data_IF_374443386829
#
_entry.id   IF_374443386829
#
_cell.length_a   1.000
_cell.length_b   1.000
_cell.length_c   1.000
_cell.angle_alpha   90.00
_cell.angle_beta   90.00
_cell.angle_gamma   90.00
#
_symmetry.space_group_name_H-M   'P 1'
#
loop_
_entity.id
_entity.type
_entity.pdbx_description
1 polymer ?
#
# COMPACT_ATOMS: atom_id res chain seq x y z
N UNK A 1 1.85 -60.93 33.56
CA UNK A 1 1.02 -60.19 35.02
C UNK A 1 1.74 -59.03 33.78
N UNK A 2 0.52 -58.21 33.20
CA UNK A 2 0.89 -56.56 32.46
C UNK A 2 1.96 -56.11 33.07
N UNK A 3 3.05 -55.18 32.87
CA UNK A 3 3.85 -54.16 32.79
C UNK A 3 2.88 -52.62 32.39
N UNK A 4 2.68 -51.91 33.32
CA UNK A 4 1.61 -50.83 32.90
C UNK A 4 2.65 -49.76 32.41
N UNK A 5 2.40 -49.22 31.22
CA UNK A 5 3.32 -48.07 30.34
C UNK A 5 2.84 -46.85 31.33
N UNK A 6 3.65 -45.64 31.36
CA UNK A 6 3.28 -44.33 32.37
C UNK A 6 3.29 -43.60 30.82
N UNK A 7 1.83 -42.61 30.94
CA UNK A 7 1.95 -42.08 29.98
C UNK A 7 3.00 -40.69 30.40
N UNK A 8 3.10 -40.25 28.66
CA UNK A 8 4.14 -38.93 28.97
C UNK A 8 3.80 -37.60 29.42
N UNK A 9 4.49 -37.00 30.51
CA UNK A 9 3.95 -35.91 30.64
C UNK A 9 3.30 -35.27 29.38
N UNK A 10 2.57 -33.93 29.50
CA UNK A 10 2.15 -32.70 29.07
C UNK A 10 3.52 -31.97 28.78
N UNK A 11 3.75 -31.57 27.34
CA UNK A 11 4.74 -30.96 26.82
C UNK A 11 4.36 -29.43 27.00
N UNK A 12 5.32 -28.22 27.95
CA UNK A 12 5.09 -27.64 28.17
C UNK A 12 5.37 -26.68 27.16
N UNK A 13 4.11 -25.78 27.05
CA UNK A 13 3.55 -24.53 25.87
C UNK A 13 5.20 -23.87 26.02
N UNK A 14 6.09 -23.96 24.86
CA UNK A 14 7.54 -23.25 24.55
C UNK A 14 7.16 -21.73 24.73
N UNK A 15 7.78 -21.28 25.66
CA UNK A 15 7.94 -19.87 25.56
C UNK A 15 8.52 -19.16 24.23
N UNK A 16 7.77 -17.69 24.27
CA UNK A 16 7.71 -17.19 23.10
C UNK A 16 9.19 -17.19 22.47
N UNK A 17 9.46 -17.77 21.16
CA UNK A 17 11.13 -17.87 20.58
C UNK A 17 12.20 -16.18 20.93
N UNK A 18 13.02 -16.10 20.89
CA UNK A 18 13.87 -14.82 21.75
C UNK A 18 14.07 -14.44 20.57
N UNK A 19 13.66 -14.88 19.10
CA UNK A 19 13.73 -14.43 17.84
C UNK A 19 12.50 -13.49 17.64
N UNK A 20 11.44 -13.26 18.58
CA UNK A 20 10.45 -12.18 18.28
C UNK A 20 10.54 -10.91 19.16
N UNK A 21 11.02 -11.22 20.10
CA UNK A 21 11.88 -9.98 20.61
C UNK A 21 12.93 -9.11 19.99
N UNK A 22 13.71 -9.85 19.30
CA UNK A 22 14.86 -9.07 18.64
C UNK A 22 14.21 -8.57 17.60
N UNK A 23 13.50 -9.20 16.62
CA UNK A 23 12.83 -8.81 15.41
C UNK A 23 12.10 -7.14 15.60
N UNK A 24 10.97 -7.04 16.71
CA UNK A 24 10.38 -5.22 16.94
C UNK A 24 11.56 -4.11 17.78
N UNK A 25 13.05 -5.33 18.33
CA UNK A 25 14.14 -3.99 18.96
C UNK A 25 15.12 -3.98 17.14
N UNK A 26 14.79 -4.63 16.43
CA UNK A 26 15.24 -4.12 15.09
C UNK A 26 14.82 -3.11 13.97
N UNK A 27 13.51 -2.78 14.08
CA UNK A 27 13.18 -2.02 13.72
C UNK A 27 13.45 0.08 14.07
N UNK A 28 13.51 0.86 13.62
CA UNK A 28 13.95 2.17 13.60
C UNK A 28 12.73 2.60 14.81
N UNK A 29 13.02 3.58 16.02
CA UNK A 29 11.83 3.96 16.53
C UNK A 29 10.71 4.61 15.83
N UNK A 30 11.03 5.06 15.07
CA UNK A 30 9.66 5.36 13.29
C UNK A 30 9.26 4.61 12.97
N UNK A 31 9.82 2.90 12.75
CA UNK A 31 9.30 2.31 11.86
C UNK A 31 8.36 2.17 13.06
N UNK A 32 8.68 1.53 14.36
CA UNK A 32 8.16 0.80 14.98
C UNK A 32 6.84 1.62 15.14
N UNK A 33 6.57 2.98 15.56
CA UNK A 33 5.64 3.94 15.99
C UNK A 33 4.90 4.86 14.43
N UNK A 34 5.19 4.30 13.75
CA UNK A 34 5.11 4.49 12.32
C UNK A 34 3.05 4.65 12.61
N UNK A 35 2.25 3.50 12.76
CA UNK A 35 0.89 4.29 12.89
C UNK A 35 0.56 5.15 14.10
N UNK A 36 1.15 5.71 14.93
CA UNK A 36 0.82 6.65 15.98
C UNK A 36 1.55 7.92 15.13
N UNK A 37 2.27 8.29 14.84
CA UNK A 37 2.81 9.16 13.40
C UNK A 37 2.09 9.19 12.47
N UNK A 38 1.45 8.38 11.98
CA UNK A 38 0.61 8.64 10.68
C UNK A 38 -1.07 9.02 11.61
N UNK A 39 -1.36 9.00 12.41
CA UNK A 39 -2.35 9.29 13.15
C UNK A 39 -2.32 10.82 13.87
N UNK A 40 -1.20 10.92 14.22
CA UNK A 40 -0.78 12.26 14.47
C UNK A 40 -0.27 13.42 13.65
N UNK A 41 -0.05 12.69 12.35
CA UNK A 41 -0.25 13.52 11.49
C UNK A 41 -1.37 14.10 10.90
N UNK A 42 -2.70 12.95 11.03
CA UNK A 42 -3.97 12.86 10.07
C UNK A 42 -4.76 14.31 11.74
N UNK A 43 -4.20 13.85 12.62
CA UNK A 43 -5.07 14.87 13.93
C UNK A 43 -4.06 16.47 13.15
N UNK A 44 -2.86 16.36 12.86
CA UNK A 44 -2.58 17.70 12.57
C UNK A 44 -2.80 18.61 11.56
N UNK A 45 -3.19 17.88 10.50
CA UNK A 45 -3.29 18.52 9.26
C UNK A 45 -4.97 18.45 9.52
N UNK A 46 -5.83 17.91 10.44
CA UNK A 46 -7.17 18.54 10.53
C UNK A 46 -6.94 19.52 11.34
N UNK A 47 -6.19 19.68 12.05
CA UNK A 47 -6.07 21.25 13.41
C UNK A 47 -5.52 21.99 12.32
N UNK A 48 -4.32 22.07 11.57
CA UNK A 48 -3.89 22.78 10.79
C UNK A 48 -4.93 23.67 9.85
N UNK A 49 -6.16 22.56 8.86
CA UNK A 49 -6.62 22.97 7.80
C UNK A 49 -7.67 23.69 8.71
N UNK A 50 -8.30 24.09 9.83
CA UNK A 50 -8.89 24.17 11.04
C UNK A 50 -8.84 25.69 11.05
N UNK A 51 -7.42 25.50 11.72
CA UNK A 51 -6.74 26.51 12.58
C UNK A 51 -6.21 28.19 12.22
N UNK A 52 -5.86 28.10 10.55
CA UNK A 52 -5.75 28.58 9.75
C UNK A 52 -6.24 28.86 8.45
N UNK A 53 -7.01 30.02 8.77
CA UNK A 53 -8.16 30.36 7.40
C UNK A 53 -6.73 30.84 6.15
N UNK A 54 -7.46 30.82 5.47
CA UNK A 54 -6.82 30.48 4.12
C UNK A 54 -5.45 29.97 3.62
N UNK A 55 -5.33 29.02 4.28
CA UNK A 55 -4.48 27.83 4.08
C UNK A 55 -4.48 27.36 2.70
N UNK A 56 -5.77 27.20 2.51
CA UNK A 56 -6.12 26.11 1.25
C UNK A 56 -5.73 27.44 -0.13
N UNK A 57 -6.18 28.86 0.29
CA UNK A 57 -6.04 29.32 -1.30
C UNK A 57 -4.25 29.73 -1.34
N UNK A 58 -3.78 29.54 -0.27
CA UNK A 58 -1.80 30.22 0.10
C UNK A 58 -1.57 28.86 -0.62
N UNK A 59 -1.72 27.59 -0.62
CA UNK A 59 -1.31 26.20 -1.62
C UNK A 59 -1.99 26.30 -2.90
N UNK A 60 -3.20 26.68 -3.01
CA UNK A 60 -3.37 26.86 -4.32
C UNK A 60 -2.74 27.65 -5.26
N UNK A 61 -2.33 28.97 -4.54
CA UNK A 61 -1.43 30.01 -5.37
C UNK A 61 0.17 29.32 -5.51
N UNK A 62 0.22 28.09 -5.20
CA UNK A 62 1.68 26.94 -5.28
C UNK A 62 1.22 26.13 -6.28
N UNK A 63 0.56 26.14 -7.19
CA UNK A 63 0.03 25.17 -8.54
C UNK A 63 0.96 25.20 -9.32
N UNK A 64 0.84 24.28 -9.62
CA UNK A 64 1.62 24.07 -11.43
C UNK A 64 0.78 23.23 -12.18
N UNK A 65 -0.06 23.64 -12.97
CA UNK A 65 -1.07 22.51 -13.60
C UNK A 65 -2.12 22.00 -12.91
N UNK A 66 -2.56 22.61 -11.91
CA UNK A 66 -3.39 22.46 -10.84
C UNK A 66 -3.16 21.56 -10.17
N UNK A 67 -1.60 21.18 -9.76
CA UNK A 67 -1.46 20.25 -9.11
C UNK A 67 -0.51 21.06 -7.68
N UNK A 68 -0.82 21.11 -6.58
CA UNK A 68 -0.31 22.06 -5.42
C UNK A 68 1.49 21.02 -5.30
N UNK A 69 2.39 22.09 -5.86
CA UNK A 69 4.36 22.25 -5.50
C UNK A 69 4.38 21.47 -4.52
N UNK A 70 4.03 21.99 -3.18
CA UNK A 70 4.68 21.87 -2.00
C UNK A 70 3.69 19.34 -1.85
N UNK A 71 2.89 19.20 -2.20
CA UNK A 71 2.17 18.02 -2.31
C UNK A 71 3.28 17.10 -2.79
N UNK A 72 3.14 17.45 -4.21
CA UNK A 72 3.88 17.12 -5.23
C UNK A 72 5.30 16.61 -4.91
N UNK A 73 5.88 17.45 -4.56
CA UNK A 73 7.35 17.74 -3.72
C UNK A 73 7.58 16.39 -2.46
N UNK A 74 6.22 16.53 -1.89
CA UNK A 74 5.92 15.37 -0.70
C UNK A 74 6.39 13.91 -0.99
N UNK A 75 5.12 13.96 -1.80
CA UNK A 75 4.64 12.78 -2.97
C UNK A 75 6.30 12.47 -3.62
N UNK A 76 7.43 12.83 -4.49
CA UNK A 76 8.26 12.40 -4.82
C UNK A 76 9.45 12.28 -3.93
N UNK A 77 9.24 13.10 -2.64
CA UNK A 77 10.45 12.76 -1.92
C UNK A 77 9.88 11.42 -1.21
N UNK A 78 8.82 11.02 -1.26
CA UNK A 78 8.69 9.51 0.06
C UNK A 78 8.59 8.55 -0.84
N UNK A 79 8.16 8.55 -2.10
CA UNK A 79 7.77 7.86 -3.15
C UNK A 79 10.14 7.32 -3.84
N UNK A 80 10.77 8.01 -3.58
CA UNK A 80 12.43 7.98 -4.36
C UNK A 80 13.01 6.98 -3.79
N UNK A 81 12.77 7.10 -2.37
CA UNK A 81 13.86 6.47 -0.97
C UNK A 81 13.69 4.96 -1.67
N UNK A 82 12.11 4.82 -1.44
CA UNK A 82 11.62 3.28 -1.58
C UNK A 82 12.13 2.32 -2.99
N UNK A 83 12.46 3.58 -4.11
CA UNK A 83 12.75 3.05 -5.17
C UNK A 83 14.07 2.78 -4.99
N UNK A 84 14.87 3.58 -4.58
CA UNK A 84 16.37 3.67 -4.28
C UNK A 84 16.73 2.32 -3.93
N UNK A 85 15.91 1.55 -2.52
CA UNK A 85 16.26 0.32 -2.00
C UNK A 85 15.86 -0.96 -2.88
N UNK A 86 15.10 -0.16 -3.83
CA UNK A 86 14.66 -1.98 -4.44
C UNK A 86 16.53 -2.47 -5.04
N UNK A 87 16.30 -3.89 -4.70
CA UNK A 87 17.36 -4.31 -5.74
C UNK A 87 16.65 -4.80 -7.30
N UNK A 88 17.63 -4.27 -8.08
CA UNK A 88 17.35 -4.11 -9.83
C UNK A 88 18.10 -5.85 -10.78
N UNK A 89 19.11 -5.98 -9.65
CA UNK A 89 20.16 -7.32 -10.10
C UNK A 89 18.99 -8.52 -10.59
N UNK A 90 19.64 -9.01 -11.36
CA UNK A 90 19.29 -10.58 -12.59
C UNK A 90 19.22 -11.81 -11.67
N UNK A 91 21.03 -11.66 -10.68
CA UNK A 91 20.84 -12.44 -9.53
C UNK A 91 19.92 -12.44 -8.57
N UNK A 92 19.41 -11.68 -8.03
CA UNK A 92 18.14 -11.68 -7.41
C UNK A 92 16.90 -11.68 -7.44
N UNK A 93 16.66 -11.18 -8.70
CA UNK A 93 15.53 -11.81 -9.90
C UNK A 93 15.40 -13.10 -10.48
N UNK A 94 16.53 -14.23 -10.48
CA UNK A 94 17.04 -15.82 -10.31
C UNK A 94 17.04 -16.19 -9.42
N UNK A 95 16.80 -15.88 -8.29
CA UNK A 95 16.89 -16.33 -6.62
C UNK A 95 15.14 -16.49 -6.76
N UNK A 96 14.34 -15.44 -7.05
CA UNK A 96 13.32 -14.60 -6.69
C UNK A 96 11.84 -15.53 -7.85
N UNK A 97 12.59 -16.17 -9.06
CA UNK A 97 11.47 -16.68 -10.02
C UNK A 97 11.88 -18.31 -9.52
N UNK A 98 12.25 -18.61 -8.57
CA UNK A 98 12.08 -20.28 -8.04
C UNK A 98 10.56 -20.55 -7.72
N UNK A 99 10.04 -19.47 -7.11
CA UNK A 99 8.83 -20.26 -6.55
C UNK A 99 7.46 -19.40 -7.18
N UNK A 100 7.45 -20.11 -8.80
CA UNK A 100 6.49 -19.83 -9.66
C UNK A 100 5.15 -19.32 -9.42
N UNK A 101 5.02 -20.59 -8.44
CA UNK A 101 3.39 -20.69 -7.74
C UNK A 101 2.98 -19.19 -6.63
N UNK A 102 3.96 -18.59 -5.60
CA UNK A 102 3.91 -17.62 -5.34
C UNK A 102 3.69 -16.03 -6.03
N UNK A 103 5.06 -16.38 -7.48
CA UNK A 103 4.66 -15.05 -8.31
C UNK A 103 3.22 -15.17 -9.17
N UNK A 104 3.11 -16.53 -9.30
CA UNK A 104 1.31 -16.30 -10.57
C UNK A 104 0.40 -16.18 -9.41
N UNK A 105 0.32 -16.62 -8.20
CA UNK A 105 -0.95 -16.20 -7.47
C UNK A 105 -0.66 -14.64 -7.01
N UNK A 106 0.57 -14.15 -6.91
CA UNK A 106 0.33 -12.39 -6.61
C UNK A 106 -0.04 -11.99 -7.68
N UNK A 107 0.49 -12.25 -8.40
CA UNK A 107 0.38 -11.53 -10.12
C UNK A 107 -1.43 -11.48 -10.49
N UNK A 108 -1.86 -13.08 -10.39
CA UNK A 108 -3.59 -12.88 -10.61
C UNK A 108 -4.05 -11.77 -9.57
N UNK A 109 -3.84 -12.31 -8.30
CA UNK A 109 -4.03 -11.55 -6.86
C UNK A 109 -4.20 -9.87 -7.24
N UNK A 110 -2.84 -9.52 -7.33
CA UNK A 110 -2.88 -7.89 -7.33
C UNK A 110 -3.09 -7.26 -8.43
N UNK A 111 -3.26 -8.15 -9.93
CA UNK A 111 -3.43 -7.34 -11.10
C UNK A 111 -4.91 -7.76 -11.74
N UNK A 112 -5.64 -9.12 -11.56
CA UNK A 112 -6.85 -9.35 -11.74
C UNK A 112 -7.71 -9.51 -10.70
N UNK A 113 -7.68 -10.51 -9.60
CA UNK A 113 -8.65 -10.21 -8.50
C UNK A 113 -8.67 -8.68 -7.75
N UNK A 114 -7.56 -8.18 -7.61
CA UNK A 114 -7.96 -6.97 -6.39
C UNK A 114 -8.46 -5.78 -7.37
N UNK A 115 -7.92 -5.38 -8.53
CA UNK A 115 -8.92 -4.45 -9.07
C UNK A 115 -10.61 -4.63 -9.11
N UNK A 116 -10.78 -6.14 -9.51
CA UNK A 116 -12.21 -6.87 -10.42
C UNK A 116 -12.93 -6.78 -8.67
N UNK A 117 -12.39 -6.79 -7.50
CA UNK A 117 -12.89 -7.15 -6.19
C UNK A 117 -13.54 -5.20 -5.70
N UNK A 118 -12.69 -4.33 -5.62
CA UNK A 118 -12.56 -3.23 -5.37
C UNK A 118 -13.68 -2.12 -6.58
N UNK A 119 -13.84 -2.78 -7.47
CA UNK A 119 -14.54 -2.11 -8.45
C UNK A 119 -15.94 -2.83 -8.29
N UNK A 120 -15.91 -4.17 -8.26
CA UNK A 120 -17.67 -4.69 -7.78
C UNK A 120 -18.02 -3.88 -6.13
N UNK A 121 -17.07 -4.06 -5.29
CA UNK A 121 -17.12 -2.70 -3.87
C UNK A 121 -17.81 -1.23 -4.26
N UNK A 122 -17.38 -0.76 -5.41
CA UNK A 122 -17.29 0.86 -5.49
C UNK A 122 -18.52 0.76 -6.09
N UNK A 123 -18.81 -0.16 -6.79
CA UNK A 123 -20.44 -0.17 -7.38
C UNK A 123 -21.43 -0.47 -7.04
N UNK A 124 -20.98 -1.51 -5.76
CA UNK A 124 -22.11 -1.70 -4.92
C UNK A 124 -22.51 -1.14 -3.89
N UNK A 125 -21.21 0.09 -3.34
CA UNK A 125 -21.34 0.41 -1.88
C UNK A 125 -21.60 1.89 -2.25
N UNK A 126 -21.36 2.52 -3.16
CA UNK A 126 -21.26 3.98 -4.03
C UNK A 126 -22.09 3.98 -5.42
N UNK A 127 -23.09 3.38 -5.65
CA UNK A 127 -24.05 3.54 -6.64
C UNK A 127 -24.78 4.95 -7.12
N UNK A 128 -24.59 6.10 -6.39
CA UNK A 128 -24.84 7.21 -6.15
C UNK A 128 -24.06 8.28 -6.21
N UNK A 129 -22.66 8.26 -5.58
CA UNK A 129 -21.31 8.99 -5.52
C UNK A 129 -20.17 8.51 -6.44
N UNK A 130 -20.36 9.16 -8.04
CA UNK A 130 -19.07 8.41 -8.64
C UNK A 130 -18.29 9.02 -8.58
N UNK A 131 -17.64 10.40 -8.22
CA UNK A 131 -16.43 10.72 -7.80
C UNK A 131 -15.77 9.79 -6.55
N UNK A 132 -16.28 9.65 -5.45
CA UNK A 132 -15.56 8.74 -4.67
C UNK A 132 -15.83 7.26 -5.19
N UNK A 133 -16.81 6.40 -5.72
CA UNK A 133 -16.25 5.44 -6.76
C UNK A 133 -15.22 5.42 -7.51
N UNK A 134 -14.65 6.30 -8.42
CA UNK A 134 -13.82 6.71 -9.23
C UNK A 134 -12.17 6.50 -8.40
N UNK A 135 -12.62 7.32 -7.27
CA UNK A 135 -11.55 7.28 -6.14
C UNK A 135 -11.15 6.03 -5.77
N UNK A 136 -11.89 5.19 -5.42
CA UNK A 136 -12.00 3.93 -4.70
C UNK A 136 -11.49 2.74 -6.15
N UNK A 137 -12.01 3.34 -6.87
CA UNK A 137 -11.08 2.18 -8.12
C UNK A 137 -9.71 2.37 -8.27
N UNK A 138 -9.16 4.09 -8.34
CA UNK A 138 -7.93 4.35 -8.56
C UNK A 138 -6.91 3.78 -7.20
N UNK A 139 -7.63 4.15 -6.06
CA UNK A 139 -7.49 3.11 -5.08
C UNK A 139 -6.63 1.69 -5.12
N UNK A 140 -7.76 1.13 -6.01
CA UNK A 140 -7.95 -0.29 -6.06
C UNK A 140 -6.94 -0.48 -6.72
N UNK A 141 -6.76 -0.13 -7.98
CA UNK A 141 -5.31 0.21 -8.88
C UNK A 141 -4.38 0.48 -8.21
N UNK A 142 -3.94 1.18 -7.31
CA UNK A 142 -2.72 1.38 -6.95
C UNK A 142 -2.75 0.28 -5.98
N UNK A 143 -1.29 -0.72 -6.26
CA UNK A 143 -0.58 -1.49 -5.37
C UNK A 143 0.08 -1.13 -4.54
N UNK A 144 0.49 -2.12 -3.08
CA UNK A 144 1.53 -1.02 -2.24
C UNK A 144 3.12 -1.72 -2.34
N UNK A 145 3.63 -1.01 -2.34
CA UNK A 145 5.22 -1.03 -2.40
C UNK A 145 5.55 -0.65 -1.10
N UNK A 146 5.74 -0.16 -1.07
CA UNK A 146 6.27 0.04 0.84
C UNK A 146 5.41 -0.52 2.01
N UNK A 147 4.62 -0.08 2.60
CA UNK A 147 3.86 -0.25 3.82
C UNK A 147 3.64 -1.29 4.51
N UNK A 148 3.72 -2.46 3.46
CA UNK A 148 3.61 -3.72 3.42
C UNK A 148 4.45 -4.59 3.99
N UNK A 149 5.82 -3.80 3.76
CA UNK A 149 6.85 -4.66 4.86
C UNK A 149 6.89 -3.85 5.90
N UNK A 150 6.20 -3.53 6.52
CA UNK A 150 6.30 -3.18 7.90
C UNK A 150 5.10 -4.21 8.53
N UNK A 151 4.25 -4.38 7.84
CA UNK A 151 2.88 -5.43 8.12
C UNK A 151 3.35 -7.44 7.91
N UNK A 152 4.28 -6.88 7.02
CA UNK A 152 4.65 -8.32 6.87
C UNK A 152 5.63 -8.92 7.66
N UNK A 153 6.89 -7.63 8.06
CA UNK A 153 7.72 -7.56 9.22
C UNK A 153 7.11 -8.12 10.23
N UNK A 154 5.87 -7.32 10.85
CA UNK A 154 5.25 -7.13 12.23
C UNK A 154 4.49 -9.14 12.33
N UNK A 155 3.88 -9.55 11.29
CA UNK A 155 3.62 -11.03 10.79
C UNK A 155 4.13 -11.66 10.96
N UNK A 156 5.77 -11.25 10.79
CA UNK A 156 6.59 -12.55 10.69
C UNK A 156 6.50 -13.48 9.22
N UNK A 157 6.00 -12.72 8.45
CA UNK A 157 6.37 -12.89 6.97
C UNK A 157 7.40 -13.15 5.90
N UNK A 158 7.88 -14.01 4.81
CA UNK A 158 8.95 -13.92 4.03
C UNK A 158 9.31 -12.29 3.67
N UNK A 159 10.59 -12.06 4.19
CA UNK A 159 11.31 -10.39 4.25
C UNK A 159 11.79 -10.78 2.40
N UNK A 160 12.14 -11.53 2.22
CA UNK A 160 13.04 -11.55 0.44
C UNK A 160 11.76 -12.20 -0.15
N UNK A 161 10.83 -12.66 0.36
CA UNK A 161 9.26 -12.41 -0.98
C UNK A 161 8.44 -11.08 -0.83
N UNK A 162 8.51 -10.91 0.30
CA UNK A 162 8.37 -9.17 0.38
C UNK A 162 8.56 -8.55 -0.46
N UNK A 163 10.23 -7.99 -0.52
CA UNK A 163 10.79 -7.27 -1.29
C UNK A 163 11.21 -7.92 -2.69
N UNK A 164 10.56 -8.79 -3.18
CA UNK A 164 10.04 -9.45 -4.67
C UNK A 164 8.88 -8.52 -5.34
N UNK A 165 8.08 -9.33 -4.34
CA UNK A 165 6.15 -8.76 -4.55
C UNK A 165 6.12 -7.52 -4.98
N UNK A 166 6.81 -6.74 -3.71
CA UNK A 166 6.95 -5.15 -4.00
C UNK A 166 7.31 -5.26 -5.26
N UNK A 167 8.83 -4.99 -5.58
CA UNK A 167 9.56 -4.66 -6.62
C UNK A 167 8.98 -4.86 -8.14
N UNK A 168 8.38 -6.13 -8.21
CA UNK A 168 7.26 -6.59 -9.25
C UNK A 168 5.94 -5.49 -9.31
N UNK A 169 5.50 -5.72 -8.57
CA UNK A 169 3.81 -4.10 -8.05
C UNK A 169 4.46 -3.31 -8.36
N UNK A 170 6.02 -2.61 -8.35
CA UNK A 170 6.22 -1.04 -8.47
C UNK A 170 6.16 -1.20 -10.25
N UNK A 171 7.03 -2.37 -11.00
CA UNK A 171 6.69 -2.19 -11.91
C UNK A 171 5.74 -2.50 -12.86
N UNK A 172 5.08 -3.59 -12.51
CA UNK A 172 3.38 -4.05 -13.37
C UNK A 172 2.83 -2.52 -12.98
N UNK A 173 3.06 -1.51 -11.95
CA UNK A 173 2.00 -0.78 -11.98
C UNK A 173 2.23 0.24 -12.76
N UNK A 174 3.49 0.92 -13.08
CA UNK A 174 4.29 1.69 -14.29
C UNK A 174 2.99 1.10 -15.25
N UNK A 175 3.59 0.16 -15.83
CA UNK A 175 2.97 -0.65 -17.11
C UNK A 175 1.48 -0.55 -17.60
N UNK A 176 0.81 -1.29 -15.94
CA UNK A 176 -0.71 -1.65 -16.65
C UNK A 176 -1.67 -0.90 -15.43
N UNK A 177 -1.72 0.46 -14.84
CA UNK A 177 -2.31 1.00 -13.71
C UNK A 177 -2.83 2.12 -15.19
N UNK A 178 -2.21 2.59 -16.01
CA UNK A 178 -2.88 3.41 -17.05
C UNK A 178 -3.86 2.28 -18.08
N UNK A 179 -3.35 1.30 -18.21
CA UNK A 179 -3.94 0.52 -19.21
C UNK A 179 -5.53 0.15 -18.37
N UNK A 180 -5.44 -0.65 -16.85
CA UNK A 180 -6.29 -0.66 -16.29
C UNK A 180 -7.38 0.40 -15.75
N UNK A 181 -6.99 1.11 -15.42
CA UNK A 181 -7.68 3.02 -15.37
C UNK A 181 -8.75 2.75 -16.63
N UNK A 182 -7.98 2.69 -17.92
CA UNK A 182 -9.05 3.07 -18.87
C UNK A 182 -10.14 1.87 -18.80
N UNK A 183 -9.28 0.75 -18.71
CA UNK A 183 -10.22 -0.52 -18.83
C UNK A 183 -11.39 -0.51 -17.51
N UNK A 184 -11.06 -0.01 -16.21
CA UNK A 184 -11.98 -0.08 -15.03
C UNK A 184 -12.92 0.82 -15.28
N UNK A 185 -12.51 2.34 -15.84
CA UNK A 185 -13.17 3.35 -15.50
C UNK A 185 -14.41 3.79 -16.59
N UNK A 186 -13.39 3.51 -18.53
CA UNK A 186 -14.27 3.43 -19.34
C UNK A 186 -15.19 2.82 -19.49
N UNK A 187 -14.13 1.64 -20.48
CA UNK A 187 -14.31 0.36 -21.06
C UNK A 187 -15.34 -1.00 -20.66
N UNK A 188 -15.01 -1.06 -19.11
CA UNK A 188 -15.88 -1.77 -18.71
C UNK A 188 -17.10 -1.56 -17.96
N UNK A 189 -17.27 -0.03 -17.48
CA UNK A 189 -18.96 0.25 -17.49
C UNK A 189 -19.20 0.56 -18.32
N UNK A 190 -18.88 0.77 -19.43
CA UNK A 190 -19.77 1.02 -20.86
C UNK A 190 -19.94 -0.28 -21.73
N UNK A 191 -19.89 -1.08 -21.36
CA UNK A 191 -19.90 -2.53 -21.74
C UNK A 191 -21.01 -3.24 -20.37
N UNK A 192 -20.68 -2.40 -19.38
CA UNK A 192 -21.85 -3.23 -18.39
C UNK A 192 -23.31 -2.13 -18.07
N UNK A 193 -23.54 -1.10 -19.02
CA UNK A 193 -24.48 -0.24 -19.18
C UNK A 193 -24.43 0.76 -17.84
N UNK A 194 -23.17 0.87 -16.95
CA UNK A 194 -23.11 1.67 -16.10
C UNK A 194 -22.45 2.87 -16.19
N UNK A 195 -23.35 3.77 -15.27
CA UNK A 195 -22.98 5.15 -15.36
C UNK A 195 -23.43 6.30 -16.27
N UNK A 196 -24.44 5.91 -17.62
CA UNK A 196 -25.06 6.16 -18.45
C UNK A 196 -25.53 7.42 -17.46
N UNK A 197 -25.05 8.70 -17.98
CA UNK A 197 -25.52 9.78 -17.64
C UNK A 197 -24.65 10.67 -16.69
N UNK A 198 -23.88 9.96 -15.80
CA UNK A 198 -22.92 10.58 -15.02
C UNK A 198 -21.90 11.13 -15.56
N UNK A 199 -22.03 12.56 -15.95
CA UNK A 199 -20.70 13.23 -17.05
C UNK A 199 -19.47 13.46 -16.24
N UNK A 200 -18.69 12.72 -15.37
CA UNK A 200 -17.54 12.85 -15.10
C UNK A 200 -16.52 13.12 -16.63
N UNK A 201 -15.94 13.90 -16.97
CA UNK A 201 -14.52 13.66 -17.68
C UNK A 201 -13.61 13.07 -17.36
N UNK A 202 -13.94 11.89 -17.57
CA UNK A 202 -12.39 11.06 -16.97
C UNK A 202 -11.61 10.82 -18.25
N UNK A 203 -10.53 11.56 -17.87
CA UNK A 203 -9.11 10.82 -18.89
C UNK A 203 -8.03 10.08 -18.82
N UNK A 204 -8.55 8.79 -19.23
CA UNK A 204 -7.60 8.03 -18.70
C UNK A 204 -5.69 8.15 -19.57
N UNK A 205 -5.78 8.71 -20.68
CA UNK A 205 -4.35 9.92 -20.91
C UNK A 205 -4.09 10.59 -19.51
N UNK A 206 -5.08 11.80 -19.08
CA UNK A 206 -4.15 11.89 -17.96
C UNK A 206 -3.89 11.38 -16.70
N UNK A 207 -4.84 10.23 -16.31
CA UNK A 207 -4.52 9.13 -15.51
C UNK A 207 -2.88 8.66 -15.95
N UNK A 208 -2.90 8.08 -16.88
CA UNK A 208 -1.52 8.15 -17.33
C UNK A 208 -0.12 8.58 -17.10
N UNK A 209 -0.74 9.52 -17.81
CA UNK A 209 0.64 10.56 -17.66
C UNK A 209 1.13 10.81 -16.25
N UNK A 210 0.29 10.96 -15.33
CA UNK A 210 0.08 11.19 -13.50
C UNK A 210 0.77 10.37 -13.05
N UNK A 211 0.22 8.61 -13.75
CA UNK A 211 1.12 7.77 -13.19
C UNK A 211 2.59 7.81 -13.42
N UNK A 212 2.77 8.03 -14.58
CA UNK A 212 4.40 8.10 -15.32
C UNK A 212 5.16 9.48 -14.63
N UNK A 213 4.36 10.25 -13.83
CA UNK A 213 5.03 11.71 -13.52
C UNK A 213 5.44 11.46 -11.57
N UNK A 214 4.70 10.41 -11.11
CA UNK A 214 4.42 10.60 -9.74
C UNK A 214 4.95 9.25 -9.45
N UNK A 215 5.30 8.11 -10.73
CA UNK A 215 5.97 7.17 -9.78
C UNK A 215 7.22 6.65 -10.81
N UNK A 216 6.89 6.83 -12.12
CA UNK A 216 8.10 6.99 -13.02
C UNK A 216 9.05 7.66 -13.12
N UNK A 217 9.11 9.23 -12.56
CA UNK A 217 10.27 10.04 -12.47
C UNK A 217 10.76 9.16 -11.16
N UNK A 218 10.55 8.87 -10.29
CA UNK A 218 10.96 8.42 -9.07
C UNK A 218 11.46 6.98 -8.92
N UNK A 219 10.44 6.19 -9.75
CA UNK A 219 11.58 4.74 -10.61
C UNK A 219 12.56 5.12 -11.19
N UNK A 220 12.78 5.48 -12.41
CA UNK A 220 13.91 6.27 -13.08
C UNK A 220 14.94 6.53 -12.41
N UNK A 221 14.50 7.77 -11.13
CA UNK A 221 15.92 8.47 -10.28
C UNK A 221 16.03 7.42 -9.37
N UNK A 222 15.55 6.42 -8.39
CA UNK A 222 15.91 5.51 -7.98
C UNK A 222 16.43 4.58 -8.22
N UNK A 223 16.06 3.94 -9.34
CA UNK A 223 16.91 2.74 -10.43
C UNK A 223 18.30 3.48 -10.64
N UNK A 224 18.53 4.69 -11.15
CA UNK A 224 20.01 5.40 -11.40
C UNK A 224 21.19 5.91 -10.45
N UNK A 225 19.80 6.35 -8.86
CA UNK A 225 20.90 6.23 -8.08
C UNK A 225 21.61 4.95 -7.40
N UNK A 226 20.35 3.68 -7.37
CA UNK A 226 21.07 2.60 -7.17
C UNK A 226 22.51 2.17 -8.30
N UNK A 227 21.81 2.37 -8.90
CA UNK A 227 22.79 1.58 -10.80
C UNK A 227 24.33 2.50 -10.00
N UNK A 228 24.33 3.63 -10.40
CA UNK A 228 24.99 4.46 -10.06
C UNK A 228 26.13 4.28 -8.83
N UNK A 229 25.42 4.44 -7.53
CA UNK A 229 25.68 4.06 -6.62
C UNK A 229 26.83 2.92 -6.47
N UNK A 230 26.40 1.56 -6.69
CA UNK A 230 26.69 0.49 -6.64
C UNK A 230 27.49 0.15 -7.53
N UNK A 231 27.84 0.77 -8.66
CA UNK A 231 29.00 1.15 -9.47
C UNK A 231 30.36 1.48 -8.93
N UNK A 232 30.07 2.64 -7.78
CA UNK A 232 30.85 3.61 -7.84
C UNK A 232 31.66 3.12 -6.09
N UNK A 233 30.81 2.70 -5.47
CA UNK A 233 30.64 2.79 -3.97
C UNK A 233 31.10 1.05 -3.43
N UNK A 234 30.86 0.09 -4.71
CA UNK A 234 30.13 -1.59 -4.30
C UNK A 234 28.87 -1.57 -3.41
N UNK A 235 28.42 -2.84 -3.27
CA UNK A 235 26.99 -2.84 -3.28
C UNK A 235 26.85 -2.51 -1.42
N UNK A 236 27.85 -3.22 -0.83
CA UNK A 236 28.28 -3.13 0.55
C UNK A 236 28.09 -1.75 1.28
N UNK A 237 28.88 -0.82 0.80
CA UNK A 237 28.95 0.44 1.09
C UNK A 237 27.62 1.56 0.70
N UNK A 238 27.16 1.06 -0.41
CA UNK A 238 25.71 1.53 -0.70
C UNK A 238 24.57 1.30 0.27
N UNK A 239 24.60 0.02 0.67
CA UNK A 239 23.27 -0.38 1.18
C UNK A 239 23.45 0.47 3.21
N UNK A 240 25.41 0.29 3.53
CA UNK A 240 25.23 0.50 4.74
C UNK A 240 25.22 2.12 5.50
N UNK A 241 25.68 2.95 4.03
CA UNK A 241 25.60 3.89 4.01
C UNK A 241 25.31 5.27 3.08
N UNK A 242 24.83 4.35 2.31
CA UNK A 242 23.87 5.38 1.45
C UNK A 242 22.34 5.24 1.98
N UNK A 243 21.81 4.17 1.84
CA UNK A 243 20.48 3.60 2.28
C UNK A 243 19.97 4.63 3.49
N UNK A 244 20.98 4.36 4.38
CA UNK A 244 20.64 4.36 5.81
C UNK A 244 20.03 5.85 5.74
N UNK A 245 20.78 6.67 5.32
CA UNK A 245 20.39 8.44 5.21
C UNK A 245 19.48 8.53 3.92
N UNK A 246 19.30 7.70 3.11
CA UNK A 246 18.25 8.43 2.23
C UNK A 246 16.72 7.67 2.39
N UNK A 247 17.06 6.83 3.62
CA UNK A 247 15.58 5.77 3.83
C UNK A 247 14.56 6.50 4.61
N UNK A 248 15.24 7.23 5.48
CA UNK A 248 14.20 7.96 6.38
C UNK A 248 12.66 9.05 5.50
N UNK A 249 13.65 9.75 4.77
CA UNK A 249 13.50 11.06 3.79
C UNK A 249 11.49 10.26 3.05
N UNK A 250 11.49 8.90 3.25
CA UNK A 250 10.32 7.93 3.02
C UNK A 250 9.41 8.34 4.06
N UNK A 251 9.75 8.01 4.89
CA UNK A 251 8.88 8.61 5.99
C UNK A 251 8.12 9.85 6.14
N UNK A 252 9.75 10.77 6.46
CA UNK A 252 9.22 12.42 6.52
C UNK A 252 8.12 12.97 5.36
N UNK A 253 8.75 12.85 4.21
CA UNK A 253 7.61 12.97 2.96
C UNK A 253 6.28 12.07 3.19
N UNK A 254 6.42 11.03 3.45
CA UNK A 254 4.90 10.45 3.61
C UNK A 254 3.86 11.15 4.80
N UNK A 255 4.81 11.26 5.72
CA UNK A 255 4.01 12.30 7.06
C UNK A 255 4.09 13.89 6.59
N UNK A 256 4.90 14.38 6.09
CA UNK A 256 4.46 15.82 5.30
C UNK A 256 3.21 16.09 4.66
N UNK A 257 3.23 14.95 3.75
CA UNK A 257 2.08 14.53 2.39
C UNK A 257 0.55 14.77 3.49
N UNK A 258 0.83 13.46 4.17
CA UNK A 258 -0.38 13.03 5.30
C UNK A 258 -0.81 14.61 5.55
N UNK A 259 0.02 15.31 6.33
CA UNK A 259 -0.23 16.63 7.10
C UNK A 259 -1.01 17.52 6.41
N UNK A 260 -0.22 17.99 5.15
CA UNK A 260 -0.91 19.17 3.68
C UNK A 260 -2.12 18.27 3.35
N UNK A 261 -2.10 16.83 2.78
CA UNK A 261 -3.42 16.33 2.37
C UNK A 261 -4.94 16.96 3.68
N UNK A 262 -4.42 16.16 4.80
CA UNK A 262 -5.54 16.61 5.78
C UNK A 262 -5.60 18.12 6.06
N UNK A 263 -4.51 18.80 5.81
CA UNK A 263 -4.92 20.27 5.98
C UNK A 263 -5.95 20.53 4.94
N UNK A 264 -5.48 20.23 3.90
CA UNK A 264 -6.87 21.02 2.45
C UNK A 264 -7.95 20.05 2.31
N UNK A 265 -8.23 18.74 2.85
CA UNK A 265 -9.48 18.19 3.17
C UNK A 265 -9.91 18.26 3.96
N UNK A 266 -9.57 19.09 5.25
CA UNK A 266 -10.25 18.96 6.99
C UNK A 266 -11.59 19.30 6.63
N UNK A 267 -11.94 20.16 5.98
CA UNK A 267 -13.66 20.68 5.96
C UNK A 267 -14.27 19.25 5.40
N UNK A 268 -13.95 18.94 4.01
CA UNK A 268 -14.56 17.85 3.44
C UNK A 268 -14.68 16.63 4.81
N UNK A 269 -13.95 16.46 5.28
CA UNK A 269 -14.11 15.09 6.25
C UNK A 269 -14.80 15.47 7.45
N UNK A 270 -14.83 16.43 7.84
CA UNK A 270 -15.72 16.97 9.58
C UNK A 270 -16.85 17.33 8.72
N UNK A 271 -17.16 18.51 7.57
CA UNK A 271 -18.86 18.80 7.42
C UNK A 271 -19.64 17.33 6.55
N UNK A 272 -18.80 16.52 6.62
CA UNK A 272 -19.64 15.11 5.92
C UNK A 272 -18.97 13.83 6.24
N UNK A 273 -19.17 13.83 7.57
CA UNK A 273 -18.84 12.52 7.86
C UNK A 273 -19.35 11.29 7.73
N UNK A 274 -20.82 11.38 7.01
CA UNK A 274 -21.05 10.35 6.63
C UNK A 274 -20.73 9.60 5.35
N UNK A 275 -20.21 10.85 4.27
CA UNK A 275 -19.34 10.19 2.74
C UNK A 275 -18.05 9.42 3.46
N UNK A 276 -17.43 10.17 4.64
CA UNK A 276 -16.28 9.51 4.83
C UNK A 276 -16.80 8.03 5.28
N UNK A 277 -17.56 7.67 6.13
CA UNK A 277 -17.93 6.39 6.82
C UNK A 277 -18.21 5.72 5.68
N UNK A 278 -19.04 6.29 4.46
CA UNK A 278 -19.24 5.37 3.24
C UNK A 278 -18.27 4.95 2.09
N UNK A 279 -17.61 5.69 2.26
CA UNK A 279 -16.13 5.51 1.53
C UNK A 279 -15.58 4.39 2.12
N UNK A 280 -15.40 4.31 3.81
CA UNK A 280 -14.47 3.60 4.74
C UNK A 280 -15.29 2.00 4.67
N UNK A 281 -16.27 2.13 4.52
CA UNK A 281 -16.81 0.58 4.28
C UNK A 281 -16.49 -0.46 3.48
N UNK A 282 -16.37 0.32 1.92
CA UNK A 282 -16.07 -1.29 1.30
C UNK A 282 -14.71 -1.13 1.20
N UNK A 283 -13.80 -0.05 1.68
CA UNK A 283 -12.42 -0.31 1.91
C UNK A 283 -12.01 -1.35 2.87
N UNK A 284 -12.53 -0.99 4.10
CA UNK A 284 -12.41 -2.20 5.31
C UNK A 284 -12.82 -3.84 4.21
N UNK A 285 -13.77 -3.71 4.06
CA UNK A 285 -14.54 -4.97 3.56
C UNK A 285 -13.16 -5.39 2.49
N UNK A 286 -13.02 -4.30 1.67
CA UNK A 286 -11.78 -4.85 0.37
C UNK A 286 -10.50 -5.10 1.27
N UNK A 287 -10.03 -4.72 2.01
CA UNK A 287 -8.96 -5.28 3.16
C UNK A 287 -9.34 -6.41 3.86
N UNK A 288 -10.21 -6.86 4.53
CA UNK A 288 -10.70 -8.20 4.96
C UNK A 288 -10.76 -9.23 4.00
N UNK A 289 -11.73 -9.02 2.74
CA UNK A 289 -11.82 -9.64 1.93
C UNK A 289 -10.62 -10.48 0.71
N UNK A 290 -9.30 -9.04 0.72
CA UNK A 290 -8.50 -9.66 -0.07
C UNK A 290 -7.31 -10.53 1.04
N UNK A 291 -7.33 -9.95 2.28
CA UNK A 291 -6.39 -10.43 3.02
C UNK A 291 -6.53 -12.01 3.40
N UNK A 292 -8.19 -12.22 3.76
CA UNK A 292 -8.72 -13.44 4.06
C UNK A 292 -8.49 -14.41 2.75
N UNK A 293 -8.90 -14.22 1.54
CA UNK A 293 -9.11 -14.65 0.37
C UNK A 293 -7.68 -15.18 0.12
N UNK A 294 -6.54 -14.33 0.02
CA UNK A 294 -5.09 -14.70 -0.27
C UNK A 294 -4.44 -15.34 0.21
N UNK A 295 -4.87 -14.96 1.89
CA UNK A 295 -4.33 -16.13 3.19
C UNK A 295 -4.63 -17.47 2.71
N UNK A 296 -6.39 -17.43 2.54
CA UNK A 296 -6.72 -19.08 2.42
C UNK A 296 -6.38 -19.62 1.28
N UNK A 297 -6.43 -18.86 -0.08
CA UNK A 297 -5.53 -19.40 -1.37
C UNK A 297 -3.58 -19.80 -1.29
N UNK A 298 -3.53 -19.08 -0.49
CA UNK A 298 -1.58 -19.54 -0.07
C UNK A 298 -1.82 -20.59 0.24
N UNK A 299 -2.53 -20.72 1.40
CA UNK A 299 -2.72 -21.96 2.36
C UNK A 299 -3.36 -23.16 1.33
N UNK A 300 -4.32 -23.27 1.02
CA UNK A 300 -4.95 -24.69 -0.37
C UNK A 300 -3.66 -24.88 -1.20
N UNK A 301 -2.75 -23.98 -1.58
CA UNK A 301 -1.99 -24.18 -1.88
C UNK A 301 -0.56 -24.46 -1.83
N UNK A 302 -0.62 -24.74 -0.63
CA UNK A 302 0.63 -25.30 0.52
C UNK A 302 1.95 -24.81 0.53
N UNK A 303 1.75 -22.86 0.55
CA UNK A 303 2.60 -22.55 0.82
C UNK A 303 3.21 -22.34 2.45
N UNK A 304 4.30 -21.84 2.92
CA UNK A 304 4.36 -21.94 4.02
C UNK A 304 3.69 -20.69 4.60
N UNK A 305 3.42 -20.97 5.83
CA UNK A 305 3.03 -19.64 6.58
C UNK A 305 3.62 -18.04 6.66
N UNK A 306 4.84 -18.06 6.63
CA UNK A 306 5.76 -16.92 5.96
C UNK A 306 5.07 -16.37 4.80
N UNK A 307 5.12 -17.40 3.52
CA UNK A 307 5.19 -16.77 2.30
C UNK A 307 3.82 -16.65 2.31
N UNK A 308 2.48 -17.25 2.61
CA UNK A 308 1.11 -17.14 3.03
C UNK A 308 1.02 -15.65 3.34
N UNK A 309 1.37 -15.24 4.57
CA UNK A 309 1.35 -14.02 5.30
C UNK A 309 1.78 -13.01 4.36
N UNK A 310 3.36 -13.21 3.76
CA UNK A 310 3.47 -12.15 2.53
C UNK A 310 2.50 -12.01 1.34
N UNK A 311 2.38 -13.16 0.75
CA UNK A 311 0.88 -13.03 -0.08
C UNK A 311 0.21 -12.41 0.34
N UNK A 312 -0.75 -12.54 1.34
CA UNK A 312 -1.60 -11.84 2.35
C UNK A 312 -2.24 -10.48 2.50
N UNK A 313 -0.35 -9.72 3.07
CA UNK A 313 -0.38 -8.73 3.21
C UNK A 313 -0.05 -7.59 1.96
N UNK A 314 0.76 -7.92 0.76
CA UNK A 314 0.89 -7.74 -0.44
C UNK A 314 -0.38 -7.39 -1.89
N UNK A 315 -1.66 -8.75 -1.06
CA UNK A 315 -2.69 -8.47 -2.01
C UNK A 315 -3.15 -7.81 -1.48
N UNK A 316 -3.88 -7.46 0.24
CA UNK A 316 -4.68 -6.31 1.30
C UNK A 316 -4.42 -5.16 0.87
N UNK A 317 -2.58 -4.98 0.63
CA UNK A 317 -2.65 -3.07 0.69
C UNK A 317 -2.65 -2.70 -0.40
N UNK A 318 -2.46 -1.48 -0.36
CA UNK A 318 -2.84 -0.34 -1.70
C UNK A 318 -1.55 0.43 -1.52
N UNK A 319 -1.13 1.15 -2.54
CA UNK A 319 -0.58 2.40 -2.78
C UNK A 319 -1.40 3.67 -2.53
N UNK A 320 -1.69 4.21 -1.40
CA UNK A 320 -2.85 5.29 -1.51
C UNK A 320 -2.15 6.32 -1.57
N UNK A 321 -1.04 6.71 -1.58
CA UNK A 321 -0.07 7.66 -2.37
C UNK A 321 -0.08 8.23 -3.42
N UNK A 322 0.15 6.89 -4.29
CA UNK A 322 -0.04 7.06 -5.68
C UNK A 322 -1.34 7.17 -6.07
N UNK A 323 -2.50 7.03 -5.71
CA UNK A 323 -3.79 7.25 -5.68
C UNK A 323 -4.34 8.30 -6.01
N UNK A 324 -3.70 9.00 -4.52
CA UNK A 324 -4.42 10.18 -4.09
C UNK A 324 -2.97 11.32 -5.01
N UNK A 325 -1.80 10.97 -5.54
CA UNK A 325 -1.15 11.55 -6.17
C UNK A 325 -2.05 11.57 -7.89
N UNK A 326 -2.40 10.45 -8.20
CA UNK A 326 -2.74 10.40 -9.55
C UNK A 326 -4.45 11.05 -9.41
N UNK A 327 -5.20 10.93 -8.46
CA UNK A 327 -6.27 11.82 -8.52
C UNK A 327 -6.09 13.10 -8.23
N UNK A 328 -5.48 14.12 -7.50
CA UNK A 328 -5.40 15.17 -7.52
C UNK A 328 -4.63 15.68 -8.86
N UNK A 329 -3.41 15.16 -9.45
CA UNK A 329 -3.19 15.32 -10.62
C UNK A 329 -4.16 15.12 -11.98
N UNK A 330 -5.20 14.40 -11.96
CA UNK A 330 -6.41 14.28 -12.56
C UNK A 330 -7.66 15.19 -12.79
N UNK A 331 -8.25 15.26 -11.08
CA UNK A 331 -9.29 15.97 -10.45
C UNK A 331 -9.30 16.90 -9.77
N UNK A 332 -8.37 17.19 -9.24
CA UNK A 332 -7.62 18.38 -8.57
C UNK A 332 -7.57 18.12 -7.28
N UNK A 333 -7.12 18.98 -5.89
CA UNK A 333 -7.18 18.63 -4.64
C UNK A 333 -8.33 18.27 -3.68
N UNK A 334 -9.13 19.08 -3.77
CA UNK A 334 -10.28 19.07 -3.41
C UNK A 334 -11.60 18.12 -4.18
N UNK A 335 -11.03 17.51 -5.03
CA UNK A 335 -12.11 16.47 -5.64
C UNK A 335 -12.60 15.51 -4.59
N UNK A 336 -13.98 15.08 -4.99
CA UNK A 336 -14.16 13.62 -4.70
C UNK A 336 -13.47 12.38 -3.98
N UNK A 337 -12.55 12.50 -5.42
CA UNK A 337 -11.96 11.24 -5.96
C UNK A 337 -10.28 11.67 -5.19
N UNK A 338 -9.77 12.19 -5.08
CA UNK A 338 -8.98 13.07 -3.76
C UNK A 338 -9.01 12.30 -2.27
N UNK A 339 -10.47 13.00 -1.77
CA UNK A 339 -10.81 12.79 -0.41
C UNK A 339 -10.77 11.30 -0.10
N UNK A 340 -11.49 10.08 -1.49
CA UNK A 340 -11.21 8.64 -1.52
C UNK A 340 -10.10 8.31 -1.25
N UNK A 341 -9.18 8.27 -1.73
CA UNK A 341 -7.65 8.27 -1.46
C UNK A 341 -7.19 8.48 0.08
N UNK A 342 -7.45 9.67 0.24
CA UNK A 342 -7.17 10.21 1.64
C UNK A 342 -7.94 9.56 2.75
N UNK A 343 -8.80 9.06 3.00
CA UNK A 343 -9.67 7.84 3.62
C UNK A 343 -9.11 6.58 3.51
N UNK A 344 -7.92 6.63 2.50
CA UNK A 344 -7.62 4.64 2.75
C UNK A 344 -6.99 4.69 3.99
N UNK A 345 -6.08 5.30 3.73
CA UNK A 345 -4.95 5.46 5.30
C UNK A 345 -5.27 5.52 6.54
N UNK A 346 -7.08 6.17 6.36
CA UNK A 346 -7.56 5.72 7.78
C UNK A 346 -8.04 5.11 8.32
N UNK A 347 -8.06 3.99 7.09
CA UNK A 347 -8.82 2.66 7.67
C UNK A 347 -7.59 1.25 7.24
N UNK A 348 -6.79 1.83 6.11
CA UNK A 348 -6.00 0.52 6.11
C UNK A 348 -4.94 -0.05 7.14
N UNK A 349 -4.63 1.07 7.65
CA UNK A 349 -3.90 1.36 8.83
C UNK A 349 -4.16 0.28 10.14
N UNK A 350 -5.45 0.88 10.92
CA UNK A 350 -5.89 0.25 11.96
C UNK A 350 -6.19 -1.20 11.48
N UNK A 351 -7.00 -1.77 9.97
CA UNK A 351 -7.34 -2.70 9.90
C UNK A 351 -6.15 -3.94 9.26
N UNK A 352 -4.87 -3.29 8.91
CA UNK A 352 -3.79 -4.06 8.45
C UNK A 352 -2.91 -4.55 9.64
N UNK A 353 -3.02 -3.75 11.21
CA UNK A 353 -2.55 -3.82 12.00
C UNK A 353 -3.19 -4.92 12.95
N UNK A 354 -4.68 -5.10 12.80
CA UNK A 354 -5.72 -5.60 12.95
C UNK A 354 -5.36 -7.14 12.69
N UNK A 355 -4.88 -7.23 11.09
CA UNK A 355 -4.49 -8.67 10.47
C UNK A 355 -3.76 -9.02 10.54
N UNK A 356 -2.63 -8.16 11.16
CA UNK A 356 -1.06 -8.80 11.89
C UNK A 356 -1.38 -9.77 12.54
N UNK A 357 -2.12 -9.08 14.01
CA UNK A 357 -2.87 -10.12 14.86
C UNK A 357 -3.40 -11.10 14.51
N UNK A 358 -4.21 -11.52 13.90
CA UNK A 358 -4.96 -12.25 13.47
C UNK A 358 -3.69 -13.69 12.41
N UNK A 359 -3.25 -12.80 11.82
CA UNK A 359 -2.26 -13.52 11.02
C UNK A 359 -1.03 -14.60 12.29
N UNK A 360 -0.50 -13.75 13.35
CA UNK A 360 0.39 -13.93 14.32
C UNK A 360 -0.68 -15.42 15.06
N UNK A 361 -1.79 -15.18 15.49
CA UNK A 361 -3.19 -16.01 15.94
C UNK A 361 -2.97 -17.09 15.14
N UNK A 362 -3.49 -17.43 13.71
CA UNK A 362 -3.09 -18.47 12.67
C UNK A 362 -1.79 -19.20 12.64
N UNK A 363 -0.68 -18.82 13.08
CA UNK A 363 0.83 -19.09 12.99
C UNK A 363 0.79 -20.22 14.04
N UNK A 364 0.36 -19.77 14.96
CA UNK A 364 0.40 -20.47 16.61
C UNK A 364 -0.66 -21.91 16.57
N UNK A 365 -1.66 -22.04 15.15
CA UNK A 365 -2.26 -23.13 14.76
C UNK A 365 -2.28 -24.13 14.30
N UNK A 366 -1.34 -23.04 13.14
CA UNK A 366 -0.76 -23.91 11.54
C UNK A 366 -0.01 -25.26 12.22
N UNK A 367 0.06 -26.58 11.80
CA UNK A 367 0.92 -27.70 12.18
C UNK A 367 2.20 -27.09 11.58
N UNK A 368 3.73 -27.19 12.04
CA UNK A 368 4.42 -26.56 11.64
C UNK A 368 4.90 -27.69 10.21
N UNK A 369 4.85 -27.17 9.29
CA UNK A 369 4.77 -27.96 7.73
C UNK A 369 6.32 -27.42 7.70
N UNK A 370 7.10 -28.38 7.68
CA UNK A 370 8.49 -28.53 7.91
C UNK A 370 8.99 -28.24 5.89
N UNK A 371 10.15 -27.16 5.96
CA UNK A 371 10.30 -26.88 4.43
C UNK A 371 12.18 -27.95 4.06
#
# INVERSE_FOLDING_TARGET
>A
MTTAETPPAPERAAAPDADEAGVVARLSTLDRFLPVWIIAAMAAGLFLGRAVDGLDDALADLEVGGISLPLAIGLLVMMYPVLAKVRYDATSLRTVTGDRRLMALSLVINWVLGPAVMFALAWIFLPDLPEFRTGLIIVGLARCIAMVIIWNDLACGDREAAAVLVALNSVFQVLAFGLLGWFYLDLLPGWLGLGEGENLDISAAEIAVNVVVFLGVPLIAGFATRRIGEQRLGRERYETRVLPRIGPWALYGLLFTIVLLFALQGDAITSAPWDVARIALPLLVYFVVMWCGSYALGRAVGLSYARTATLAFTAAGNNFELAIAVAIGTFGVTSGQALAGVVGPLIEVPVLVALVYVSLALRRRSPVVRD
#
